data_IF_292453639537
#
_entry.id   IF_292453639537
#
_cell.length_a   1.000
_cell.length_b   1.000
_cell.length_c   1.000
_cell.angle_alpha   90.00
_cell.angle_beta   90.00
_cell.angle_gamma   90.00
#
_symmetry.space_group_name_H-M   'P 1'
#
loop_
_entity.id
_entity.type
_entity.pdbx_description
1 polymer ?
#
# COMPACT_ATOMS: atom_id res chain seq x y z
N UNK A 1 0.14 31.44 -9.08
CA UNK A 1 -0.60 30.45 -7.97
C UNK A 1 0.40 29.46 -8.10
N UNK A 2 0.13 28.68 -6.91
CA UNK A 2 0.72 27.38 -6.68
C UNK A 2 -0.01 26.22 -6.25
N UNK A 3 -0.06 24.86 -6.34
CA UNK A 3 -0.86 24.07 -5.96
C UNK A 3 0.07 22.45 -5.25
N UNK A 4 -0.57 22.15 -3.83
CA UNK A 4 0.11 21.11 -2.85
C UNK A 4 0.00 19.96 -3.83
N UNK A 5 1.12 19.07 -3.95
CA UNK A 5 0.85 17.91 -4.19
C UNK A 5 1.81 17.02 -3.49
N UNK A 6 1.29 15.97 -3.18
CA UNK A 6 2.05 14.81 -2.22
C UNK A 6 2.80 14.08 -3.07
N UNK A 7 4.01 14.04 -3.29
CA UNK A 7 4.91 13.09 -3.72
C UNK A 7 5.16 11.83 -2.91
N UNK A 8 5.03 10.67 -3.05
CA UNK A 8 4.60 9.30 -1.90
C UNK A 8 5.03 8.10 -2.54
N UNK A 9 5.98 7.71 -1.73
CA UNK A 9 6.76 5.89 -1.97
C UNK A 9 5.81 4.62 -1.60
N UNK A 10 4.60 5.66 -0.68
CA UNK A 10 4.29 4.56 0.14
C UNK A 10 2.89 4.39 -0.36
N UNK A 11 2.00 3.40 -0.57
CA UNK A 11 0.50 3.25 -1.43
C UNK A 11 -0.01 2.59 0.29
N UNK A 12 -0.82 3.60 1.10
CA UNK A 12 -1.23 3.12 2.14
C UNK A 12 -2.70 3.20 1.96
N UNK A 13 -3.34 2.15 2.09
CA UNK A 13 -4.66 2.28 1.93
C UNK A 13 -5.62 1.25 2.85
N UNK A 14 -7.17 1.60 3.13
CA UNK A 14 -7.96 0.99 4.00
C UNK A 14 -8.51 -0.21 2.90
N UNK A 15 -9.21 -0.97 3.38
CA UNK A 15 -9.75 -1.93 2.90
C UNK A 15 -11.41 -2.08 2.35
N UNK A 16 -11.65 -0.29 2.70
CA UNK A 16 -12.48 0.66 1.93
C UNK A 16 -11.98 1.12 0.67
N UNK A 17 -10.85 1.37 0.80
CA UNK A 17 -10.16 2.17 -0.26
C UNK A 17 -9.75 1.29 -0.94
N UNK A 18 -10.07 0.39 -0.82
CA UNK A 18 -9.39 -1.25 -2.33
C UNK A 18 -8.32 -2.06 -1.94
N UNK A 19 -8.04 -2.00 -0.14
CA UNK A 19 -7.15 -2.90 -0.24
C UNK A 19 -7.53 -4.18 -0.57
N UNK A 20 -6.47 -5.01 -0.75
CA UNK A 20 -6.96 -6.52 -1.38
C UNK A 20 -7.34 -7.28 -0.24
N UNK A 21 -8.69 -8.17 -0.18
CA UNK A 21 -9.35 -8.89 0.61
C UNK A 21 -8.95 -9.98 1.09
N UNK A 22 -7.95 -10.60 0.05
CA UNK A 22 -7.26 -11.58 -0.02
C UNK A 22 -6.02 -11.91 0.54
N UNK A 23 -5.12 -10.63 0.84
CA UNK A 23 -4.13 -10.18 2.05
C UNK A 23 -4.77 -10.33 3.24
N UNK A 24 -5.19 -11.30 3.67
CA UNK A 24 -5.70 -11.70 4.91
C UNK A 24 -4.07 -11.37 6.58
N UNK A 25 -4.47 -10.76 7.09
CA UNK A 25 -2.77 -11.10 8.13
C UNK A 25 -2.76 -12.16 9.19
N UNK A 26 -4.20 -12.85 9.92
CA UNK A 26 -4.46 -14.03 10.35
C UNK A 26 -4.47 -15.29 9.65
N UNK A 27 -4.88 -15.44 8.31
CA UNK A 27 -4.36 -15.99 6.81
C UNK A 27 -2.43 -16.15 6.68
N UNK A 28 -2.20 -15.11 6.72
CA UNK A 28 -0.83 -14.90 6.20
C UNK A 28 0.41 -15.75 7.57
N UNK A 29 -0.59 -15.50 8.68
CA UNK A 29 0.90 -15.89 9.75
C UNK A 29 0.84 -17.69 9.67
N UNK A 30 -0.20 -18.09 9.25
CA UNK A 30 -0.45 -19.52 8.81
C UNK A 30 -0.18 -20.15 8.02
N UNK A 31 -0.41 -19.87 6.66
CA UNK A 31 -0.12 -19.52 5.07
C UNK A 31 0.30 -18.32 4.25
N UNK A 32 2.22 -18.52 4.52
CA UNK A 32 2.35 -17.04 3.83
C UNK A 32 2.24 -17.32 2.24
N UNK A 33 1.80 -16.06 2.14
CA UNK A 33 1.67 -15.96 0.27
C UNK A 33 2.90 -15.39 -0.11
N UNK A 34 2.62 -16.16 -1.16
CA UNK A 34 4.39 -15.46 -2.12
C UNK A 34 3.47 -14.65 -2.94
N UNK A 35 4.45 -14.01 -3.90
CA UNK A 35 4.12 -13.07 -4.61
C UNK A 35 3.92 -13.60 -6.05
N UNK A 36 4.42 -14.77 -6.38
CA UNK A 36 3.92 -15.79 -7.72
C UNK A 36 2.10 -15.84 -7.27
N UNK A 37 1.86 -15.37 -6.33
CA UNK A 37 0.14 -15.64 -5.83
C UNK A 37 -0.77 -14.78 -6.63
N UNK A 38 0.18 -13.39 -6.64
CA UNK A 38 -0.40 -12.31 -7.29
C UNK A 38 -0.24 -11.82 -8.67
N UNK A 39 0.99 -12.88 -9.14
CA UNK A 39 1.25 -12.21 -10.06
C UNK A 39 0.30 -12.18 -11.33
N UNK A 40 0.33 -10.53 -12.24
CA UNK A 40 -0.40 -10.59 -13.52
C UNK A 40 -1.91 -10.11 -13.04
N UNK A 41 -2.11 -10.16 -11.23
CA UNK A 41 -3.11 -9.34 -10.96
C UNK A 41 -3.19 -8.28 -10.31
N UNK A 42 -4.14 -7.16 -11.21
CA UNK A 42 -4.23 -5.66 -11.05
C UNK A 42 -5.30 -5.75 -9.72
N UNK A 43 -4.76 -4.54 -9.40
CA UNK A 43 -5.74 -3.99 -7.63
C UNK A 43 -6.43 -3.11 -8.13
N UNK A 44 -7.29 -2.30 -7.61
CA UNK A 44 -8.08 -0.69 -7.71
C UNK A 44 -7.94 -0.08 -6.46
N UNK A 45 -7.07 1.18 -6.38
CA UNK A 45 -7.40 1.64 -5.16
C UNK A 45 -8.50 2.67 -5.10
N UNK A 46 -9.39 3.79 -4.37
CA UNK A 46 -10.15 4.50 -4.63
C UNK A 46 -10.23 5.87 -3.32
N UNK A 47 -10.33 6.92 -3.70
CA UNK A 47 -10.90 8.27 -2.89
C UNK A 47 -9.81 8.50 -2.13
N UNK A 48 -8.17 8.09 -1.84
CA UNK A 48 -7.36 8.74 -1.36
C UNK A 48 -7.20 10.18 -1.32
N UNK A 49 -7.39 10.55 -0.12
CA UNK A 49 -7.34 11.96 0.03
C UNK A 49 -5.88 12.91 -0.43
N UNK A 50 -6.09 13.86 -0.93
CA UNK A 50 -5.13 15.13 -1.71
C UNK A 50 -4.70 14.35 -3.07
N UNK A 51 -4.34 15.22 -3.96
CA UNK A 51 -3.76 15.09 -5.13
C UNK A 51 -2.06 14.12 -4.99
N UNK A 52 -2.15 12.71 -4.27
CA UNK A 52 -1.07 12.34 -4.87
C UNK A 52 -0.04 11.76 -5.84
N UNK A 53 1.11 12.07 -6.14
CA UNK A 53 1.67 11.12 -7.54
C UNK A 53 2.51 9.95 -6.54
N UNK A 54 2.67 9.06 -7.46
CA UNK A 54 3.37 7.94 -7.00
C UNK A 54 4.42 7.90 -8.10
N UNK A 55 6.15 7.05 -7.58
CA UNK A 55 6.87 6.86 -8.78
C UNK A 55 6.14 5.87 -9.80
N UNK A 56 6.50 6.19 -11.04
CA UNK A 56 5.89 5.48 -12.24
C UNK A 56 6.85 4.33 -12.26
N UNK A 57 6.40 3.15 -12.77
CA UNK A 57 7.43 1.78 -13.41
C UNK A 57 8.33 2.07 -14.13
N UNK A 58 9.48 1.45 -13.88
CA UNK A 58 9.99 0.22 -12.81
C UNK A 58 10.02 0.85 -11.40
N UNK A 59 10.03 1.78 -10.97
CA UNK A 59 9.78 2.22 -9.34
C UNK A 59 9.28 1.54 -8.83
N UNK A 60 9.62 0.95 -7.42
CA UNK A 60 8.61 0.14 -6.82
C UNK A 60 8.39 0.90 -5.53
N UNK A 61 6.55 1.21 -5.16
CA UNK A 61 5.89 1.62 -4.21
C UNK A 61 5.69 0.68 -3.40
N UNK A 62 5.80 1.34 -2.03
CA UNK A 62 5.78 -0.10 -0.68
C UNK A 62 3.96 0.35 -0.57
N UNK A 63 3.64 -0.99 -0.02
CA UNK A 63 1.75 -1.23 0.06
C UNK A 63 2.05 -1.06 2.04
N UNK A 64 1.24 -0.22 1.98
CA UNK A 64 0.62 -0.44 3.42
C UNK A 64 -0.65 -0.30 3.99
N UNK A 65 -1.23 -1.20 4.29
CA UNK A 65 -2.53 -1.45 4.97
C UNK A 65 -2.97 -0.56 5.87
N UNK A 66 -3.73 0.37 5.92
CA UNK A 66 -3.95 0.92 7.52
C UNK A 66 -4.61 0.07 8.18
N UNK A 67 -5.37 0.17 9.16
CA UNK A 67 -6.52 -0.23 9.92
C UNK A 67 -5.95 0.72 11.23
N UNK A 68 -7.17 1.49 11.08
CA UNK A 68 -7.51 2.65 12.48
C UNK A 68 -5.97 3.32 13.16
N UNK A 69 -5.24 3.64 12.02
CA UNK A 69 -3.96 4.33 11.95
C UNK A 69 -2.89 3.85 11.88
N UNK A 70 -2.78 2.51 12.38
CA UNK A 70 -1.98 1.68 12.53
C UNK A 70 -1.43 0.95 11.49
N UNK A 71 -0.10 1.07 10.68
CA UNK A 71 0.40 0.56 9.16
C UNK A 71 0.87 -0.49 9.68
N UNK A 72 0.44 -1.81 8.68
CA UNK A 72 0.74 -3.14 8.33
C UNK A 72 1.11 -3.09 7.14
N UNK A 73 2.78 -3.23 7.25
CA UNK A 73 3.69 -3.34 5.63
C UNK A 73 3.42 -4.60 5.04
N UNK A 74 2.81 -4.47 3.41
CA UNK A 74 2.91 -5.95 2.96
C UNK A 74 4.25 -5.89 2.29
N UNK A 75 4.73 -5.06 1.55
CA UNK A 75 5.60 -5.81 0.58
C UNK A 75 5.61 -4.23 -0.10
N UNK A 76 5.81 -4.60 -1.59
CA UNK A 76 6.38 -3.84 -3.04
C UNK A 76 5.00 -3.88 -3.98
N UNK A 77 4.88 -2.57 -4.47
CA UNK A 77 3.94 -2.57 -5.98
C UNK A 77 3.98 -1.59 -6.86
N UNK A 78 3.95 -2.24 -8.36
CA UNK A 78 4.06 -1.06 -9.08
C UNK A 78 3.10 -0.09 -9.57
N UNK A 79 2.40 1.08 -9.32
CA UNK A 79 1.52 1.61 -9.87
C UNK A 79 1.42 1.67 -11.39
N UNK A 80 0.21 1.28 -11.51
CA UNK A 80 0.13 1.47 -13.34
C UNK A 80 -0.29 2.61 -13.57
N UNK A 81 -1.76 2.67 -13.07
CA UNK A 81 -2.65 4.10 -13.62
C UNK A 81 -2.73 4.98 -12.20
N UNK A 82 -3.14 6.39 -12.62
CA UNK A 82 -3.37 7.45 -11.02
C UNK A 82 -4.14 8.40 -12.03
N UNK A 83 -5.63 8.18 -11.55
CA UNK A 83 -6.40 8.85 -11.63
C UNK A 83 -6.80 10.30 -10.42
N UNK A 84 -6.57 11.40 -10.98
CA UNK A 84 -6.77 13.17 -9.99
C UNK A 84 -7.91 13.55 -9.99
N UNK A 85 -8.90 12.85 -9.19
CA UNK A 85 -10.07 14.05 -9.40
C UNK A 85 -9.60 15.41 -8.77
N UNK A 86 -9.66 16.53 -9.32
CA UNK A 86 -9.27 17.97 -8.74
C UNK A 86 -10.75 18.66 -8.54
N UNK A 87 -11.49 17.98 -8.20
CA UNK A 87 -12.95 18.82 -7.50
C UNK A 87 -12.55 18.17 -6.21
N UNK A 88 -13.31 16.88 -5.87
CA UNK A 88 -12.73 15.95 -4.16
C UNK A 88 -11.36 16.11 -4.00
N UNK A 89 -10.32 16.46 -4.70
CA UNK A 89 -8.88 16.28 -4.46
C UNK A 89 -8.96 15.04 -3.86
N UNK A 90 -9.18 13.78 -4.64
CA UNK A 90 -8.71 12.55 -4.59
C UNK A 90 -8.01 11.82 -5.42
N UNK A 91 -6.70 10.89 -4.96
CA UNK A 91 -6.24 9.92 -6.30
C UNK A 91 -6.62 8.67 -5.98
N UNK A 92 -7.21 8.14 -7.07
CA UNK A 92 -6.96 6.43 -7.55
C UNK A 92 -6.33 6.31 -8.36
N UNK A 93 -6.50 5.01 -8.49
CA UNK A 93 -5.59 4.37 -9.29
C UNK A 93 -5.50 2.47 -9.61
N UNK A 94 -4.74 2.16 -10.06
CA UNK A 94 -4.48 0.62 -10.53
C UNK A 94 -2.87 0.40 -10.55
N UNK A 95 -2.90 -0.90 -9.32
CA UNK A 95 -1.70 -1.22 -8.71
C UNK A 95 -1.14 -2.99 -9.25
N UNK A 96 -0.27 -2.86 -9.43
CA UNK A 96 0.57 -4.85 -9.32
C UNK A 96 1.03 -4.94 -8.06
N UNK A 97 1.20 -6.22 -7.30
CA UNK A 97 1.71 -6.56 -6.19
C UNK A 97 3.19 -7.04 -7.10
N UNK A 98 3.89 -7.00 -6.18
CA UNK A 98 5.49 -7.26 -7.29
C UNK A 98 6.32 -8.38 -6.26
N UNK A 99 6.09 -7.66 -4.71
CA UNK A 99 6.90 -8.41 -3.44
C UNK A 99 5.83 -8.10 -2.57
N UNK A 100 5.83 -9.35 -1.84
CA UNK A 100 4.96 -9.38 -0.49
C UNK A 100 5.79 -9.88 0.83
N UNK A 101 6.27 -9.54 1.82
CA UNK A 101 6.70 -9.18 3.03
C UNK A 101 6.89 -10.75 3.34
N UNK A 102 7.55 -10.96 3.72
CA UNK A 102 7.53 -12.30 5.05
C UNK A 102 7.16 -11.96 6.32
N UNK A 103 6.82 -12.65 7.42
CA UNK A 103 6.41 -12.19 8.45
C UNK A 103 7.76 -11.19 9.40
N UNK A 104 8.77 -11.79 9.12
CA UNK A 104 9.77 -11.01 9.64
C UNK A 104 10.29 -9.74 9.20
N UNK A 105 10.03 -9.76 7.53
CA UNK A 105 10.23 -8.81 6.90
C UNK A 105 9.09 -7.27 7.26
N UNK A 106 7.99 -8.19 7.54
CA UNK A 106 7.13 -6.62 7.85
C UNK A 106 7.44 -6.12 9.18
N UNK A 107 7.79 -7.26 9.99
CA UNK A 107 8.26 -6.58 11.43
C UNK A 107 9.76 -5.40 11.02
N UNK A 108 10.57 -6.05 10.68
CA UNK A 108 11.46 -5.55 10.04
C UNK A 108 10.86 -3.53 9.71
N UNK A 109 10.44 -4.03 8.65
CA UNK A 109 9.73 -2.61 7.79
C UNK A 109 8.96 -1.88 8.47
N UNK A 110 8.22 -2.32 10.36
CA UNK A 110 7.62 -1.56 10.75
C UNK A 110 8.73 -1.06 11.77
N UNK A 111 9.82 -1.71 11.78
CA UNK A 111 10.84 -1.08 12.96
C UNK A 111 11.98 0.18 12.34
N UNK A 112 12.21 0.10 11.19
CA UNK A 112 13.03 0.61 10.41
C UNK A 112 12.09 2.55 9.85
N UNK A 113 10.46 2.31 9.36
CA UNK A 113 9.72 2.51 8.51
C UNK A 113 9.12 3.24 9.65
N UNK A 114 8.36 3.19 10.51
CA UNK A 114 7.51 3.32 11.52
C UNK A 114 8.06 4.12 12.72
N UNK A 115 9.20 2.72 13.19
CA UNK A 115 9.68 3.42 14.58
C UNK A 115 9.15 3.61 15.88
N UNK A 116 7.63 3.50 15.63
CA UNK A 116 7.14 4.18 17.03
C UNK A 116 6.97 2.68 18.18
N UNK A 117 6.72 2.81 18.88
CA UNK A 117 7.05 1.32 19.83
C UNK A 117 5.71 1.02 20.34
N UNK A 118 4.29 1.46 19.38
CA UNK A 118 3.22 0.83 20.16
C UNK A 118 2.33 0.37 19.06
N UNK A 119 2.95 -0.41 17.79
CA UNK A 119 1.95 -0.68 16.64
C UNK A 119 2.52 -2.20 16.25
N UNK A 120 3.39 -2.87 16.55
CA UNK A 120 3.12 -4.57 16.85
C UNK A 120 1.99 -4.81 16.80
N UNK A 121 1.35 -5.47 15.68
CA UNK A 121 0.72 -6.55 15.95
C UNK A 121 0.65 -7.27 16.94
N UNK A 122 0.18 -7.42 18.00
CA UNK A 122 -0.09 -8.35 18.87
C UNK A 122 -0.83 -9.92 18.19
#
# INVERSE_FOLDING_TARGET
MGTIIETNDTLQITREQGFPKELDYDRYQKYPFTSKDFKGRVFEFHDKPKIRIYHAPPVRNFLAENRDGKWIYWGQVHIIEVTHDMVKQTTSGKFKIEYIYTPDEMKQAHNILDRRPDVSVK
#
